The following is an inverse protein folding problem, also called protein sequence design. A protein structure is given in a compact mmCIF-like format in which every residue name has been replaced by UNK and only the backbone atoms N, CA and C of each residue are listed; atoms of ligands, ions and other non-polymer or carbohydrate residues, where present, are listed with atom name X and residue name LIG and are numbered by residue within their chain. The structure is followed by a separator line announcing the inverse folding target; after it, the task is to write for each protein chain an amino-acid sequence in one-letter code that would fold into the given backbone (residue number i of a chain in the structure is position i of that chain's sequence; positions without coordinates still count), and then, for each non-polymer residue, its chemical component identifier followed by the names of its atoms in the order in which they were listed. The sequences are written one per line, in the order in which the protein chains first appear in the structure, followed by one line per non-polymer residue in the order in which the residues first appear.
data_IF_045251140051
#
_entry.id   IF_045251140051
#
_cell.length_a   1.000
_cell.length_b   1.000
_cell.length_c   1.000
_cell.angle_alpha   90.00
_cell.angle_beta   90.00
_cell.angle_gamma   90.00
#
_symmetry.space_group_name_H-M   'P 1'
#
loop_
_entity.id
_entity.type
_entity.pdbx_description
1 polymer ?
#
# COMPACT_ATOMS: atom_id res chain seq x y z
N UNK A 1 5.42 -4.86 -6.43
CA UNK A 1 4.38 -5.77 -5.87
C UNK A 1 3.55 -5.74 -5.13
N UNK A 2 2.35 -5.22 -5.83
CA UNK A 2 1.09 -4.98 -4.64
C UNK A 2 0.74 -5.87 -3.35
N UNK A 3 0.89 -5.86 -2.09
CA UNK A 3 1.41 -6.49 -1.22
C UNK A 3 -0.86 -6.68 -1.01
N UNK A 4 -0.97 -8.02 -1.40
CA UNK A 4 -2.62 -8.02 -1.09
C UNK A 4 -3.24 -7.76 -0.53
N UNK A 5 -2.93 -7.61 0.67
CA UNK A 5 -3.16 -6.82 2.24
C UNK A 5 -3.34 -5.32 2.30
N UNK A 6 -2.33 -4.71 0.88
CA UNK A 6 -2.38 -2.94 1.29
C UNK A 6 -3.73 -2.93 0.46
N UNK A 7 -4.22 -3.07 -0.28
CA UNK A 7 -5.51 -3.04 -1.12
C UNK A 7 -6.17 -4.20 -0.96
N UNK A 8 -7.06 -4.89 -0.48
CA UNK A 8 -8.04 -5.45 -0.61
C UNK A 8 -8.90 -5.30 -2.12
N UNK A 9 -8.84 -6.68 -3.04
CA UNK A 9 -9.70 -6.68 -4.09
C UNK A 9 -9.53 -5.74 -4.88
N UNK A 10 -8.06 -5.01 -4.70
CA UNK A 10 -7.45 -4.65 -6.23
C UNK A 10 -7.59 -5.28 -7.89
N UNK A 11 -8.34 -4.65 -8.69
CA UNK A 11 -8.03 -5.18 -9.97
C UNK A 11 -7.99 -3.55 -10.78
N UNK A 12 -7.69 -3.86 -11.51
CA UNK A 12 -6.64 -2.60 -12.79
C UNK A 12 -7.94 -2.40 -13.51
N UNK A 13 -9.23 -2.71 -13.64
CA UNK A 13 -10.14 -1.87 -13.77
C UNK A 13 -11.20 -1.01 -12.95
N UNK A 14 -10.70 -1.77 -12.08
CA UNK A 14 -11.67 -0.61 -10.89
C UNK A 14 -10.40 0.85 -10.78
N UNK A 15 -9.23 0.48 -11.23
CA UNK A 15 -8.26 2.13 -10.70
C UNK A 15 -7.93 2.37 -12.17
N UNK A 16 -8.34 1.96 -13.33
CA UNK A 16 -7.68 2.20 -14.74
C UNK A 16 -7.28 3.81 -14.84
N UNK A 17 -8.56 4.59 -14.88
CA UNK A 17 -7.85 6.24 -14.78
C UNK A 17 -6.84 6.49 -13.46
N UNK A 18 -7.06 6.08 -12.62
CA UNK A 18 -5.97 6.67 -11.78
C UNK A 18 -4.15 6.00 -12.33
N UNK A 19 -4.33 4.53 -12.37
CA UNK A 19 -3.21 4.05 -13.19
C UNK A 19 -2.75 4.72 -14.65
N UNK A 20 -3.50 5.14 -15.21
CA UNK A 20 -3.13 5.94 -16.66
C UNK A 20 -2.40 6.84 -16.17
N UNK A 21 -2.86 7.68 -14.79
CA UNK A 21 -2.44 9.00 -14.32
C UNK A 21 -1.04 8.70 -14.11
N UNK A 22 -0.71 7.99 -13.23
CA UNK A 22 0.63 7.43 -12.88
C UNK A 22 1.63 7.28 -13.74
N UNK A 23 1.01 6.70 -15.12
CA UNK A 23 1.74 6.33 -16.06
C UNK A 23 2.14 7.36 -16.51
N UNK A 24 1.45 8.25 -16.76
CA UNK A 24 1.69 9.70 -17.53
C UNK A 24 2.25 10.37 -16.61
N UNK A 25 2.78 10.47 -15.65
CA UNK A 25 3.51 10.95 -14.65
C UNK A 25 5.03 10.46 -14.53
N UNK A 26 4.95 8.91 -14.61
CA UNK A 26 6.40 8.04 -14.70
C UNK A 26 6.74 8.97 -16.07
N UNK A 27 6.20 8.67 -17.43
CA UNK A 27 6.58 9.33 -18.98
C UNK A 27 7.31 10.36 -18.60
N UNK A 28 6.61 11.46 -17.56
CA UNK A 28 6.96 12.96 -17.62
C UNK A 28 8.05 13.10 -16.93
N UNK A 29 8.10 12.21 -15.55
CA UNK A 29 9.36 12.75 -14.77
C UNK A 29 10.16 11.40 -14.36
N UNK A 30 10.23 10.46 -15.14
CA UNK A 30 11.37 9.28 -14.68
C UNK A 30 11.14 8.45 -13.64
N UNK A 31 9.64 8.73 -12.95
CA UNK A 31 9.23 8.38 -11.40
C UNK A 31 7.81 8.86 -10.96
N UNK A 32 7.44 8.12 -9.99
CA UNK A 32 6.10 9.13 -9.67
C UNK A 32 6.36 8.23 -7.68
N UNK A 33 6.47 9.59 -7.14
CA UNK A 33 6.71 9.80 -5.68
C UNK A 33 5.32 9.92 -4.50
N UNK A 34 5.43 9.23 -3.70
CA UNK A 34 4.09 9.09 -2.95
C UNK A 34 4.98 8.61 -1.42
N UNK A 35 3.80 9.83 -0.61
CA UNK A 35 4.21 9.03 0.89
C UNK A 35 3.04 8.28 1.50
N UNK A 36 4.18 7.56 2.05
CA UNK A 36 3.36 6.41 2.59
C UNK A 36 3.66 6.51 4.27
N UNK A 37 1.88 6.43 4.97
CA UNK A 37 2.46 6.20 6.39
C UNK A 37 2.32 5.00 7.06
N UNK A 38 3.58 4.66 7.08
CA UNK A 38 4.04 2.99 8.00
C UNK A 38 3.83 3.23 9.08
N UNK A 39 3.53 2.60 9.83
CA UNK A 39 3.37 1.98 11.25
C UNK A 39 4.50 1.16 11.36
N UNK A 40 4.95 0.77 12.79
CA UNK A 40 5.98 0.15 13.44
C UNK A 40 5.12 -0.82 14.69
N UNK A 41 4.19 -1.51 14.47
CA UNK A 41 3.83 -2.47 15.31
C UNK A 41 4.85 -3.05 16.02
N UNK A 42 4.96 -2.82 17.74
CA UNK A 42 5.87 -4.14 18.51
C UNK A 42 4.59 -4.47 19.67
N UNK A 43 4.51 -5.71 19.33
CA UNK A 43 3.54 -6.62 19.99
C UNK A 43 4.46 -7.18 21.31
N UNK A 44 4.27 -7.52 22.18
CA UNK A 44 5.01 -7.95 23.40
C UNK A 44 3.58 -9.42 24.13
N UNK A 45 3.96 -10.82 24.11
CA UNK A 45 3.22 -11.66 24.55
C UNK A 45 2.77 -11.08 26.32
N UNK A 46 1.67 -11.33 26.34
CA UNK A 46 0.56 -10.98 27.33
C UNK A 46 0.73 -12.01 28.49
N UNK A 47 1.69 -11.76 29.77
CA UNK A 47 1.80 -12.84 30.52
C UNK A 47 0.91 -13.12 31.77
N UNK A 48 -0.59 -12.43 31.43
CA UNK A 48 -1.10 -12.10 32.81
C UNK A 48 -2.31 -12.62 32.24
N UNK A 49 -2.49 -13.92 31.56
CA UNK A 49 -3.95 -14.62 31.50
C UNK A 49 -3.49 -16.32 31.89
N UNK A 50 -2.71 -16.69 32.79
CA UNK A 50 -2.59 -17.95 33.49
C UNK A 50 -3.18 -17.61 35.34
N UNK A 51 -3.51 -17.45 35.63
CA UNK A 51 -4.13 -17.34 36.49
C UNK A 51 -5.84 -17.47 36.69
#
# INVERSE_FOLDING_TARGET
MAIPWQIPDFSTDQYEEGLYDIYKRIQSNGFFDVKQHRFIIKAYKDLMRSS
#
